data_IF_933098975347
#
_entry.id   IF_933098975347
#
_cell.length_a   1.000
_cell.length_b   1.000
_cell.length_c   1.000
_cell.angle_alpha   90.00
_cell.angle_beta   90.00
_cell.angle_gamma   90.00
#
_symmetry.space_group_name_H-M   'P 1'
#
loop_
_entity.id
_entity.type
_entity.pdbx_description
1 polymer ?
#
# COMPACT_ATOMS: atom_id res chain seq x y z
N UNK A 1 1.44 31.64 14.44
CA UNK A 1 1.54 30.46 14.51
C UNK A 1 2.74 30.89 15.60
N UNK A 2 2.30 31.33 17.20
CA UNK A 2 2.44 31.55 18.35
C UNK A 2 3.90 30.46 18.84
N UNK A 3 5.23 31.10 18.95
CA UNK A 3 6.33 30.36 19.49
C UNK A 3 6.45 30.45 20.69
N UNK A 4 5.40 29.20 21.48
CA UNK A 4 5.99 29.20 22.98
C UNK A 4 7.25 28.52 23.52
N UNK A 5 8.43 29.48 23.19
CA UNK A 5 9.63 29.12 23.64
C UNK A 5 9.85 30.03 25.09
N UNK A 6 9.19 28.84 26.04
CA UNK A 6 9.75 29.17 27.43
C UNK A 6 10.22 27.99 28.26
N UNK A 7 11.71 28.46 27.98
CA UNK A 7 12.54 27.82 28.74
C UNK A 7 13.81 28.63 28.71
N UNK A 8 14.87 28.23 29.47
CA UNK A 8 16.16 29.51 29.77
C UNK A 8 17.31 29.37 28.33
N UNK A 9 16.34 30.11 27.34
CA UNK A 9 16.73 30.49 25.94
C UNK A 9 18.28 31.10 26.42
N UNK A 10 19.50 30.76 25.35
CA UNK A 10 20.52 31.35 25.52
C UNK A 10 20.06 33.36 24.93
N UNK A 11 21.25 34.14 24.87
CA UNK A 11 21.00 34.88 24.32
C UNK A 11 20.73 35.20 22.66
N UNK A 12 21.97 34.13 22.47
CA UNK A 12 22.70 33.59 20.59
C UNK A 12 20.62 33.22 20.50
N UNK A 13 20.22 32.24 21.04
CA UNK A 13 18.90 31.53 20.95
C UNK A 13 17.87 32.53 20.60
N UNK A 14 17.63 33.41 21.41
CA UNK A 14 16.70 34.42 21.21
C UNK A 14 16.82 35.77 20.04
N UNK A 15 18.05 35.57 20.06
CA UNK A 15 18.62 37.08 18.84
C UNK A 15 18.34 36.00 17.57
N UNK A 16 18.77 34.47 17.42
CA UNK A 16 18.36 33.53 16.27
C UNK A 16 17.10 33.48 15.89
N UNK A 17 15.94 33.32 16.76
CA UNK A 17 14.16 33.41 17.07
C UNK A 17 14.24 35.08 15.97
N UNK A 18 13.97 36.06 16.63
CA UNK A 18 14.18 37.08 16.16
C UNK A 18 14.84 37.13 14.77
N UNK A 19 15.85 36.91 14.16
CA UNK A 19 16.37 36.86 12.91
C UNK A 19 15.46 36.32 12.28
N UNK A 20 15.00 35.41 12.63
CA UNK A 20 14.55 34.14 11.71
C UNK A 20 13.17 34.69 11.74
N UNK A 21 12.36 35.32 12.02
CA UNK A 21 10.81 35.39 12.04
C UNK A 21 10.86 36.70 11.28
N UNK A 22 12.19 37.95 10.89
CA UNK A 22 12.44 38.84 10.19
C UNK A 22 12.57 38.39 8.91
N UNK A 23 12.94 37.04 8.68
CA UNK A 23 13.16 36.29 7.35
C UNK A 23 14.63 36.62 6.87
N UNK A 24 15.89 36.83 8.18
CA UNK A 24 17.20 36.87 7.90
C UNK A 24 17.53 35.31 8.48
N UNK A 25 16.87 34.43 7.60
CA UNK A 25 17.52 33.18 7.92
C UNK A 25 19.05 32.72 8.30
N UNK A 26 19.77 33.41 6.87
CA UNK A 26 21.47 32.99 7.04
C UNK A 26 21.61 33.54 8.71
N UNK A 27 21.63 35.03 8.55
CA UNK A 27 21.73 35.69 10.53
C UNK A 27 21.17 34.60 11.34
N UNK A 28 20.06 34.10 10.97
CA UNK A 28 19.47 33.12 12.28
C UNK A 28 20.12 31.91 12.22
N UNK A 29 20.72 31.55 11.36
CA UNK A 29 21.64 30.02 11.06
C UNK A 29 22.65 30.66 11.98
N UNK A 30 23.32 31.57 11.90
CA UNK A 30 24.95 32.43 12.20
C UNK A 30 24.25 32.77 13.56
N UNK A 31 23.27 32.98 14.63
CA UNK A 31 23.55 33.40 15.81
C UNK A 31 22.99 31.78 16.41
N UNK A 32 22.30 30.66 15.69
CA UNK A 32 22.06 29.46 16.36
C UNK A 32 23.74 28.72 16.37
N UNK A 33 24.64 28.63 15.64
CA UNK A 33 25.79 28.83 15.60
C UNK A 33 26.39 28.67 16.64
N UNK A 34 26.82 30.13 16.69
CA UNK A 34 27.13 30.50 17.88
C UNK A 34 26.89 30.30 19.50
N UNK A 35 25.50 29.92 19.63
CA UNK A 35 24.87 29.95 20.73
C UNK A 35 25.36 28.27 21.23
N UNK A 36 25.27 27.31 19.73
CA UNK A 36 25.53 25.74 20.24
C UNK A 36 27.59 25.83 20.53
N UNK A 37 27.81 26.77 19.82
CA UNK A 37 29.54 26.84 20.10
C UNK A 37 29.83 26.97 21.38
N UNK A 38 28.61 27.88 22.35
CA UNK A 38 28.83 28.14 23.56
C UNK A 38 28.51 26.81 24.50
N UNK A 39 27.16 26.49 24.15
CA UNK A 39 26.55 25.45 24.78
C UNK A 39 26.02 23.97 23.85
N UNK A 40 26.54 23.36 23.07
CA UNK A 40 26.34 21.99 22.48
C UNK A 40 25.50 21.53 23.08
N UNK A 41 24.74 21.17 24.11
CA UNK A 41 23.73 20.29 24.00
C UNK A 41 22.13 21.46 24.00
N UNK A 42 22.05 22.88 23.92
CA UNK A 42 21.57 23.70 23.59
C UNK A 42 20.10 23.19 22.55
N UNK A 43 18.91 22.64 23.37
CA UNK A 43 18.07 21.80 22.27
C UNK A 43 17.07 23.13 21.40
N UNK A 44 17.24 24.70 21.93
CA UNK A 44 16.49 25.64 21.21
C UNK A 44 17.65 25.95 19.98
N UNK A 45 19.10 26.08 20.48
CA UNK A 45 19.64 26.87 19.67
C UNK A 45 20.12 25.29 18.27
N UNK A 46 19.80 24.12 18.40
CA UNK A 46 19.73 23.01 17.72
C UNK A 46 18.49 23.38 16.91
N UNK A 47 17.29 23.50 17.38
CA UNK A 47 15.81 23.62 16.70
C UNK A 47 16.19 24.49 15.65
N UNK A 48 16.65 25.85 16.32
CA UNK A 48 16.86 27.03 15.63
C UNK A 48 17.59 26.89 14.49
N UNK A 49 18.85 26.06 14.44
CA UNK A 49 19.91 25.78 13.45
C UNK A 49 19.40 25.03 12.07
N UNK A 50 18.42 23.99 12.46
CA UNK A 50 17.44 23.00 11.53
C UNK A 50 16.75 23.73 11.23
N UNK A 51 15.65 24.79 11.60
CA UNK A 51 14.69 25.11 10.55
C UNK A 51 15.26 26.77 10.04
N UNK A 52 16.80 27.07 10.20
CA UNK A 52 16.85 28.29 9.56
C UNK A 52 17.86 27.70 8.17
N UNK A 53 18.19 26.48 8.39
CA UNK A 53 19.24 25.43 7.30
C UNK A 53 17.38 25.10 6.28
N UNK A 54 16.50 25.06 6.85
CA UNK A 54 15.85 24.42 6.05
C UNK A 54 14.88 25.82 5.18
N UNK A 55 14.74 26.91 5.65
CA UNK A 55 14.49 27.89 5.32
C UNK A 55 15.06 28.06 4.03
N UNK A 56 16.79 28.39 4.51
CA UNK A 56 18.32 28.52 3.23
C UNK A 56 17.37 27.42 2.25
N UNK A 57 17.39 26.29 2.32
CA UNK A 57 16.65 24.83 0.88
C UNK A 57 18.04 24.06 1.46
N UNK A 58 18.83 24.10 2.07
CA UNK A 58 19.89 22.85 1.79
C UNK A 58 19.91 21.88 2.66
N UNK A 59 18.84 21.23 2.11
CA UNK A 59 18.44 19.88 2.46
C UNK A 59 19.59 18.72 3.32
N UNK A 60 20.38 18.84 2.27
CA UNK A 60 21.76 17.71 3.04
C UNK A 60 22.20 18.72 4.25
N UNK A 61 22.02 19.61 4.59
CA UNK A 61 22.24 20.55 5.86
C UNK A 61 21.41 20.07 7.02
N UNK A 62 19.99 19.92 6.38
CA UNK A 62 18.99 19.76 7.16
C UNK A 62 19.02 18.37 7.78
N UNK A 63 19.55 17.54 7.23
CA UNK A 63 19.78 15.94 7.34
C UNK A 63 20.61 16.00 8.30
N UNK A 64 21.76 16.23 8.34
CA UNK A 64 22.93 16.21 8.98
C UNK A 64 22.74 17.06 10.35
N UNK A 65 22.31 18.47 10.31
CA UNK A 65 21.85 19.20 11.30
C UNK A 65 21.06 18.16 12.44
N UNK A 66 19.71 17.92 12.19
CA UNK A 66 18.83 17.27 12.23
C UNK A 66 19.75 15.43 12.94
N UNK A 67 20.49 15.14 12.51
CA UNK A 67 21.32 14.10 13.08
C UNK A 67 22.05 14.42 14.07
N UNK A 68 22.56 15.29 14.27
CA UNK A 68 23.40 15.90 15.64
C UNK A 68 22.21 16.60 16.67
N UNK A 69 20.77 16.71 16.38
CA UNK A 69 19.78 17.33 17.04
C UNK A 69 19.37 15.82 17.80
N UNK A 70 19.46 14.63 17.03
CA UNK A 70 18.72 13.28 17.55
C UNK A 70 19.97 12.77 18.34
N UNK A 71 21.25 13.10 18.03
CA UNK A 71 22.33 11.96 18.97
C UNK A 71 22.32 13.18 20.33
N UNK A 72 22.24 14.37 20.34
CA UNK A 72 22.24 14.98 21.30
C UNK A 72 21.11 14.93 22.47
N UNK A 73 19.76 14.06 21.81
CA UNK A 73 18.98 13.50 22.56
C UNK A 73 18.50 12.05 22.93
N UNK A 74 19.92 11.80 22.92
CA UNK A 74 20.41 10.21 22.96
C UNK A 74 20.29 9.47 22.25
N UNK A 75 19.49 9.76 20.82
CA UNK A 75 19.28 9.22 19.66
C UNK A 75 17.55 9.14 19.45
N UNK A 76 17.06 9.52 20.44
CA UNK A 76 15.33 9.92 20.31
C UNK A 76 14.90 11.21 19.19
N UNK A 77 14.19 11.01 18.55
CA UNK A 77 13.58 11.82 17.84
C UNK A 77 12.92 13.17 18.38
N UNK A 78 12.74 14.06 17.95
CA UNK A 78 12.03 15.39 18.04
C UNK A 78 10.71 15.47 17.13
N UNK A 79 10.12 14.93 17.91
CA UNK A 79 8.49 14.47 17.04
C UNK A 79 8.06 15.40 16.92
N UNK A 80 8.28 17.26 17.51
CA UNK A 80 7.52 18.32 17.11
C UNK A 80 8.71 19.07 16.07
N UNK A 81 9.42 18.72 16.17
CA UNK A 81 10.77 19.32 14.86
C UNK A 81 10.24 18.15 13.53
N UNK A 82 10.07 17.35 13.72
CA UNK A 82 10.23 15.87 12.76
C UNK A 82 8.77 16.81 12.19
N UNK A 83 7.73 16.99 12.77
CA UNK A 83 6.44 17.66 12.00
C UNK A 83 6.74 18.85 11.45
N UNK A 84 7.33 19.42 12.09
CA UNK A 84 7.31 20.94 11.52
C UNK A 84 8.30 20.61 10.06
N UNK A 85 9.36 20.14 10.12
CA UNK A 85 10.26 19.95 8.80
C UNK A 85 9.03 18.95 7.86
N UNK A 86 8.46 17.78 8.36
CA UNK A 86 7.58 17.30 7.03
C UNK A 86 6.76 18.17 6.42
N UNK A 87 5.87 19.61 7.28
CA UNK A 87 4.66 20.34 6.64
C UNK A 87 5.18 21.35 6.23
N UNK A 88 6.58 21.88 6.45
CA UNK A 88 7.55 22.60 5.64
C UNK A 88 7.85 22.41 4.32
N UNK A 89 8.44 20.78 4.01
CA UNK A 89 9.21 20.62 3.07
C UNK A 89 7.27 19.94 1.62
N UNK A 90 6.42 19.54 2.61
CA UNK A 90 5.41 18.92 1.70
C UNK A 90 4.56 20.23 1.09
N UNK A 91 4.61 21.30 2.28
CA UNK A 91 4.22 22.67 2.17
C UNK A 91 4.74 23.20 0.82
N UNK A 92 6.58 23.11 0.57
CA UNK A 92 6.85 23.73 -0.77
C UNK A 92 6.51 22.71 -1.64
N UNK A 93 6.66 21.56 -1.42
CA UNK A 93 6.12 20.51 -2.45
C UNK A 93 5.21 20.68 -3.54
N UNK A 94 3.89 21.10 -2.39
CA UNK A 94 2.37 21.42 -2.89
C UNK A 94 2.82 22.39 -3.99
N UNK A 95 3.47 23.50 -4.39
CA UNK A 95 3.42 24.72 -4.46
C UNK A 95 4.48 24.68 -5.88
N UNK A 96 5.04 23.46 -6.18
CA UNK A 96 6.30 23.35 -6.87
C UNK A 96 5.91 22.97 -8.30
N UNK A 97 6.86 23.55 -9.03
CA UNK A 97 6.07 23.83 -10.72
C UNK A 97 6.27 22.47 -11.20
N UNK A 98 6.68 21.01 -10.70
CA UNK A 98 6.95 19.67 -11.17
C UNK A 98 5.64 19.09 -10.35
N UNK A 99 4.59 18.81 -11.61
CA UNK A 99 3.44 18.42 -11.13
C UNK A 99 3.51 16.93 -10.35
N UNK A 100 5.10 15.74 -10.91
CA UNK A 100 5.18 14.89 -9.68
C UNK A 100 5.62 15.05 -8.37
N UNK A 101 6.33 16.40 -8.04
CA UNK A 101 6.42 16.82 -6.46
C UNK A 101 5.24 16.96 -6.29
N UNK A 102 4.15 17.85 -6.84
CA UNK A 102 2.60 18.06 -6.08
C UNK A 102 1.72 17.14 -5.65
N UNK A 103 1.97 15.87 -6.69
CA UNK A 103 1.23 14.68 -6.59
C UNK A 103 2.06 13.61 -5.42
N UNK A 104 3.05 13.51 -5.45
CA UNK A 104 3.70 13.39 -3.94
C UNK A 104 3.58 13.54 -2.64
N UNK A 105 3.47 14.71 -2.88
CA UNK A 105 3.40 15.73 -1.76
C UNK A 105 1.90 15.72 -1.13
N UNK A 106 0.79 15.82 -1.87
CA UNK A 106 -0.55 15.49 -1.68
C UNK A 106 -1.33 14.20 -0.82
N UNK A 107 -0.19 12.97 -1.57
CA UNK A 107 -0.06 11.70 -1.50
C UNK A 107 0.55 11.59 0.20
N UNK A 108 1.82 11.69 0.38
CA UNK A 108 2.42 12.04 1.75
C UNK A 108 1.26 12.84 2.67
N UNK A 109 0.98 13.46 2.38
CA UNK A 109 0.09 14.59 2.94
C UNK A 109 -1.04 13.86 3.63
N UNK A 110 -2.53 12.90 2.83
CA UNK A 110 -2.80 12.01 2.84
C UNK A 110 -2.29 10.61 3.51
N UNK A 111 -1.43 10.21 3.00
CA UNK A 111 -0.89 8.86 3.98
C UNK A 111 -0.58 9.74 5.58
N UNK A 112 -0.10 10.52 5.71
CA UNK A 112 0.70 10.94 7.07
C UNK A 112 -0.47 11.37 7.78
N UNK A 113 -1.88 12.06 7.13
CA UNK A 113 -2.56 12.12 7.99
C UNK A 113 -2.48 13.87 8.58
N UNK A 114 -1.45 14.80 7.57
CA UNK A 114 -0.83 16.12 8.07
C UNK A 114 -2.45 17.42 7.83
N UNK A 115 -2.86 17.35 9.04
CA UNK A 115 -3.71 18.25 9.07
C UNK A 115 -3.65 19.39 8.72
N UNK A 116 -2.55 19.97 9.51
CA UNK A 116 -2.03 21.56 9.01
C UNK A 116 -1.56 21.42 8.07
N UNK A 117 -1.75 20.94 6.81
CA UNK A 117 -1.80 21.03 5.48
C UNK A 117 -3.08 20.99 4.72
N UNK A 118 -4.19 20.82 5.46
CA UNK A 118 -5.53 20.53 4.64
C UNK A 118 -5.74 21.45 3.66
N UNK A 119 -5.58 22.24 4.06
CA UNK A 119 -6.10 24.16 3.45
C UNK A 119 -5.03 23.93 2.21
N UNK A 120 -3.82 23.97 2.27
CA UNK A 120 -2.80 24.25 1.00
C UNK A 120 -2.80 23.02 -0.01
N UNK A 121 -3.54 22.02 0.28
CA UNK A 121 -4.20 20.62 -0.45
C UNK A 121 -5.45 20.97 -1.19
N UNK A 122 -6.02 21.95 -0.51
CA UNK A 122 -7.48 21.94 -1.12
C UNK A 122 -7.44 22.95 -2.25
N UNK A 123 -6.37 24.15 -1.83
CA UNK A 123 -6.21 24.97 -2.65
C UNK A 123 -5.52 24.07 -3.80
N UNK A 124 -5.06 23.14 -4.40
CA UNK A 124 -5.07 22.39 -5.25
C UNK A 124 -6.26 21.57 -5.95
N UNK A 125 -7.23 21.96 -6.14
CA UNK A 125 -8.01 21.13 -6.55
C UNK A 125 -8.44 22.04 -7.55
N UNK A 126 -7.63 23.39 -8.04
CA UNK A 126 -7.92 24.31 -9.04
C UNK A 126 -6.72 24.32 -10.04
N UNK A 127 -6.05 23.17 -9.54
CA UNK A 127 -4.97 23.15 -10.41
C UNK A 127 -4.82 22.57 -11.82
N UNK A 128 -3.69 23.18 -13.07
CA UNK A 128 -4.43 23.39 -14.16
C UNK A 128 -3.55 21.54 -15.09
N UNK A 129 -3.29 20.61 -13.72
CA UNK A 129 -3.21 19.18 -13.97
C UNK A 129 -4.49 18.52 -13.39
N UNK A 130 -5.39 17.68 -13.89
CA UNK A 130 -6.09 17.48 -13.87
C UNK A 130 -6.08 16.11 -13.15
N UNK A 131 -5.09 15.57 -12.68
CA UNK A 131 -4.43 14.49 -12.17
C UNK A 131 -4.38 15.29 -10.89
N UNK A 132 -3.50 16.31 -10.38
CA UNK A 132 -3.53 16.98 -9.24
C UNK A 132 -5.01 17.81 -8.87
N UNK A 133 -5.60 18.08 -9.36
CA UNK A 133 -7.02 18.07 -9.30
C UNK A 133 -7.64 16.85 -8.11
N UNK A 134 -7.63 15.97 -8.91
CA UNK A 134 -8.30 14.40 -8.77
C UNK A 134 -7.74 13.67 -7.22
N UNK A 135 -6.45 13.89 -7.54
CA UNK A 135 -5.62 13.54 -6.07
C UNK A 135 -6.01 14.13 -5.01
N UNK A 136 -5.84 15.81 -5.21
CA UNK A 136 -5.92 17.01 -3.91
C UNK A 136 -7.69 17.00 -3.60
N UNK A 137 -8.61 16.78 -4.52
CA UNK A 137 -9.94 16.58 -3.99
C UNK A 137 -10.24 15.02 -3.44
N UNK A 138 -9.77 14.17 -3.91
CA UNK A 138 -9.63 12.71 -3.06
C UNK A 138 -8.95 12.60 -1.72
N UNK A 139 -7.80 13.34 -1.86
CA UNK A 139 -7.17 13.48 -0.37
C UNK A 139 -8.49 14.49 0.88
N UNK A 140 -9.01 15.67 0.28
CA UNK A 140 -9.65 16.39 1.62
C UNK A 140 -11.09 16.32 1.55
N UNK A 141 -11.62 14.54 0.57
CA UNK A 141 -12.61 14.72 0.33
C UNK A 141 -13.68 14.42 1.78
N UNK A 142 -12.91 14.07 2.97
CA UNK A 142 -13.84 14.15 4.37
C UNK A 142 -14.17 15.60 4.97
N UNK A 143 -13.11 16.50 4.49
CA UNK A 143 -12.88 17.86 5.14
C UNK A 143 -13.53 18.60 4.43
N UNK A 144 -13.91 18.58 3.05
CA UNK A 144 -14.02 19.82 2.50
C UNK A 144 -15.45 19.61 1.29
N UNK A 145 -15.87 20.06 1.67
CA UNK A 145 -17.38 19.91 0.83
C UNK A 145 -17.49 19.52 -0.64
N UNK A 146 -16.69 20.90 -1.58
CA UNK A 146 -16.34 21.41 -2.87
C UNK A 146 -15.56 20.02 -3.78
N UNK A 147 -14.96 19.41 -2.53
CA UNK A 147 -14.05 18.00 -3.05
C UNK A 147 -15.05 17.30 -3.68
N UNK A 148 -16.22 16.99 -3.45
CA UNK A 148 -17.41 15.92 -4.42
C UNK A 148 -17.53 16.88 -5.52
N UNK A 149 -17.77 18.17 -5.57
CA UNK A 149 -17.94 18.65 -7.51
C UNK A 149 -16.73 18.68 -7.62
N UNK A 150 -15.33 19.00 -7.51
CA UNK A 150 -14.14 18.33 -7.96
C UNK A 150 -13.78 17.50 -8.51
N UNK A 151 -13.87 16.22 -7.67
CA UNK A 151 -14.14 14.72 -8.06
C UNK A 151 -15.02 14.74 -9.15
N UNK A 152 -16.24 14.95 -8.84
CA UNK A 152 -17.43 14.78 -10.23
C UNK A 152 -16.65 15.31 -11.10
N UNK A 153 -16.22 16.27 -10.90
CA UNK A 153 -15.67 17.14 -12.62
C UNK A 153 -14.64 15.85 -13.19
N UNK A 154 -13.51 15.47 -12.50
CA UNK A 154 -12.59 14.69 -12.46
C UNK A 154 -13.02 13.34 -12.98
N UNK A 155 -13.92 12.74 -12.94
CA UNK A 155 -14.49 11.30 -13.20
C UNK A 155 -15.01 11.74 -14.91
N UNK A 156 -14.93 12.66 -15.04
CA UNK A 156 -15.15 13.52 -16.66
C UNK A 156 -14.22 13.78 -17.37
N UNK A 157 -13.28 13.87 -16.84
CA UNK A 157 -11.82 14.35 -17.56
C UNK A 157 -11.28 13.42 -18.84
N UNK A 158 -10.73 14.27 -19.83
CA UNK A 158 -10.28 13.36 -21.03
C UNK A 158 -8.75 12.70 -20.43
N UNK A 159 -8.05 12.75 -19.13
CA UNK A 159 -7.03 12.26 -18.56
C UNK A 159 -7.73 10.78 -18.12
N UNK A 160 -7.49 9.71 -18.64
CA UNK A 160 -7.62 8.27 -17.95
C UNK A 160 -7.06 8.60 -16.05
N UNK A 161 -6.08 8.45 -16.17
CA UNK A 161 -5.26 8.48 -14.81
C UNK A 161 -5.59 9.35 -13.74
N UNK A 162 -6.66 10.51 -14.01
CA UNK A 162 -7.61 11.71 -13.25
C UNK A 162 -8.87 11.10 -13.25
N UNK A 163 -9.58 10.53 -14.40
CA UNK A 163 -10.89 9.78 -13.73
C UNK A 163 -10.58 8.75 -12.94
N UNK A 164 -9.26 7.74 -12.95
CA UNK A 164 -9.10 6.59 -11.97
C UNK A 164 -8.81 6.95 -10.50
N UNK A 165 -7.86 8.35 -10.72
CA UNK A 165 -7.69 8.56 -9.09
C UNK A 165 -8.97 9.32 -8.63
N UNK A 166 -10.01 9.72 -9.08
CA UNK A 166 -11.45 10.39 -8.60
C UNK A 166 -11.83 8.92 -8.53
N UNK A 167 -12.25 8.47 -8.90
CA UNK A 167 -12.87 6.76 -8.95
C UNK A 167 -11.89 6.10 -7.90
N UNK A 168 -10.81 6.07 -7.85
CA UNK A 168 -10.25 5.64 -6.89
C UNK A 168 -10.65 6.11 -5.45
N UNK A 169 -10.66 7.42 -5.17
CA UNK A 169 -10.79 8.03 -3.90
C UNK A 169 -12.28 8.35 -3.55
N UNK A 170 -13.20 8.10 -4.57
CA UNK A 170 -14.30 8.04 -4.38
C UNK A 170 -14.40 6.43 -3.51
N UNK A 171 -13.95 5.31 -4.14
CA UNK A 171 -14.19 4.06 -3.83
C UNK A 171 -13.73 3.78 -2.48
N UNK A 172 -12.39 4.43 -2.02
CA UNK A 172 -11.77 4.66 -0.97
C UNK A 172 -12.45 4.94 0.50
N UNK A 173 -13.62 6.34 0.31
CA UNK A 173 -13.76 6.84 1.19
C UNK A 173 -15.31 6.47 1.71
N UNK A 174 -15.66 6.40 0.52
CA UNK A 174 -17.60 6.84 0.24
C UNK A 174 -17.87 5.59 -0.64
N UNK A 175 -17.39 4.56 -0.81
CA UNK A 175 -17.54 3.46 -1.93
C UNK A 175 -19.48 3.33 -1.61
N UNK A 176 -20.04 3.28 -0.54
CA UNK A 176 -21.75 2.87 -0.15
C UNK A 176 -22.09 4.12 -1.26
N UNK A 177 -21.66 5.44 -0.94
CA UNK A 177 -22.71 6.64 -1.64
C UNK A 177 -22.18 6.54 -2.96
N UNK A 178 -20.82 6.73 -3.38
CA UNK A 178 -20.50 6.10 -5.10
C UNK A 178 -20.85 5.18 -5.91
N UNK A 179 -21.76 4.68 -5.93
CA UNK A 179 -22.28 3.28 -6.69
C UNK A 179 -22.57 3.64 -7.57
N UNK A 180 -22.97 4.65 -8.37
CA UNK A 180 -23.67 5.16 -9.71
C UNK A 180 -22.24 5.48 -10.23
N UNK A 181 -21.40 6.48 -9.56
CA UNK A 181 -20.16 6.84 -10.46
C UNK A 181 -18.77 4.87 -10.41
N UNK A 182 -19.28 4.66 -9.22
CA UNK A 182 -18.77 3.73 -9.64
C UNK A 182 -19.12 2.15 -10.25
N UNK A 183 -20.38 2.11 -10.79
CA UNK A 183 -21.04 1.18 -11.96
C UNK A 183 -20.55 1.96 -13.33
N UNK A 184 -20.50 3.31 -13.54
CA UNK A 184 -20.52 4.42 -14.84
C UNK A 184 -18.82 3.82 -15.26
N UNK A 185 -17.80 3.80 -13.92
CA UNK A 185 -16.18 3.66 -14.23
C UNK A 185 -16.27 2.38 -14.90
N UNK A 186 -17.16 1.19 -14.13
CA UNK A 186 -16.91 0.08 -15.06
C UNK A 186 -17.16 0.00 -16.19
N UNK A 187 -17.86 0.79 -16.91
CA UNK A 187 -17.70 1.03 -18.52
C UNK A 187 -16.81 1.86 -19.39
N UNK A 188 -15.97 2.48 -18.70
CA UNK A 188 -14.90 3.40 -18.76
C UNK A 188 -14.48 3.01 -19.98
N UNK A 189 -13.55 3.25 -21.07
CA UNK A 189 -12.99 3.21 -22.14
C UNK A 189 -11.39 3.03 -21.93
N UNK A 190 -11.25 3.21 -20.56
CA UNK A 190 -9.82 2.67 -20.16
C UNK A 190 -9.64 1.52 -18.92
N UNK A 191 -9.15 0.33 -19.58
CA UNK A 191 -9.41 -0.70 -18.64
C UNK A 191 -8.78 -0.47 -17.43
N UNK A 192 -7.90 0.25 -17.06
CA UNK A 192 -7.40 0.96 -15.38
C UNK A 192 -8.11 1.59 -14.46
N UNK A 193 -9.28 2.68 -15.08
CA UNK A 193 -10.43 3.17 -14.80
C UNK A 193 -11.39 1.51 -13.93
N UNK A 194 -11.99 1.06 -15.34
CA UNK A 194 -12.66 0.00 -15.35
C UNK A 194 -12.35 -1.37 -14.23
N UNK A 195 -11.05 -2.04 -13.94
CA UNK A 195 -10.64 -2.43 -13.03
C UNK A 195 -10.97 -1.36 -11.41
N UNK A 196 -10.19 -0.26 -11.61
CA UNK A 196 -10.72 0.41 -10.01
C UNK A 196 -11.95 0.46 -9.57
N UNK A 197 -12.90 0.79 -10.95
CA UNK A 197 -14.52 0.53 -10.22
C UNK A 197 -14.72 -0.94 -9.55
N UNK A 198 -14.67 -2.02 -10.55
CA UNK A 198 -14.58 -3.12 -10.05
C UNK A 198 -14.43 -3.58 -8.65
N UNK A 199 -13.22 -3.38 -8.29
CA UNK A 199 -12.53 -3.37 -7.21
C UNK A 199 -13.69 -2.76 -6.15
N UNK A 200 -13.78 -1.60 -6.42
CA UNK A 200 -14.48 -1.04 -5.14
C UNK A 200 -15.66 -1.67 -5.04
N UNK A 201 -16.47 -2.04 -6.52
CA UNK A 201 -17.73 -2.57 -5.95
C UNK A 201 -17.67 -3.86 -5.66
N UNK A 202 -16.76 -4.53 -5.63
CA UNK A 202 -16.35 -6.16 -5.27
C UNK A 202 -16.52 -5.76 -3.38
N UNK A 203 -15.56 -5.08 -3.10
CA UNK A 203 -15.82 -4.23 -1.81
C UNK A 203 -17.10 -4.28 -1.04
N UNK A 204 -18.17 -3.92 -1.52
CA UNK A 204 -19.07 -3.79 -0.69
C UNK A 204 -20.14 -5.28 -0.92
N UNK A 205 -19.31 -5.75 -1.94
CA UNK A 205 -20.50 -7.38 -1.66
C UNK A 205 -21.98 -7.68 -2.15
N UNK A 206 -22.39 -6.45 -2.75
CA UNK A 206 -23.72 -6.54 -3.27
C UNK A 206 -24.12 -7.56 -4.31
N UNK A 207 -25.27 -7.99 -3.66
CA UNK A 207 -25.76 -9.43 -4.87
C UNK A 207 -26.13 -8.50 -6.26
N UNK A 208 -26.40 -7.33 -5.89
CA UNK A 208 -27.37 -6.72 -7.31
C UNK A 208 -26.04 -6.34 -8.58
N UNK A 209 -24.35 -6.48 -8.26
CA UNK A 209 -23.46 -6.40 -8.87
C UNK A 209 -23.50 -7.20 -9.90
N UNK A 210 -24.09 -8.64 -9.58
CA UNK A 210 -23.78 -9.59 -9.86
C UNK A 210 -23.49 -9.79 -12.03
N UNK A 211 -24.78 -9.20 -12.33
CA UNK A 211 -24.80 -9.28 -13.44
C UNK A 211 -23.62 -8.07 -14.64
N UNK A 212 -23.50 -7.17 -13.66
CA UNK A 212 -22.15 -6.54 -14.09
C UNK A 212 -20.78 -7.58 -14.19
N UNK A 213 -20.23 -7.77 -12.87
CA UNK A 213 -19.39 -8.65 -13.34
C UNK A 213 -19.47 -10.01 -13.77
N UNK A 214 -20.62 -10.42 -14.38
CA UNK A 214 -20.59 -11.74 -15.35
C UNK A 214 -20.54 -10.85 -16.60
N UNK A 215 -20.75 -9.68 -16.70
CA UNK A 215 -20.64 -8.77 -17.85
C UNK A 215 -19.00 -8.51 -17.93
N UNK A 216 -18.41 -8.03 -17.38
CA UNK A 216 -16.55 -7.41 -17.56
C UNK A 216 -16.52 -9.16 -17.21
N UNK A 217 -16.64 -10.16 -16.64
CA UNK A 217 -15.60 -11.46 -16.89
C UNK A 217 -15.59 -11.90 -18.19
N UNK A 218 -16.12 -11.12 -19.23
CA UNK A 218 -15.57 -11.14 -20.63
C UNK A 218 -15.37 -9.83 -20.97
N UNK A 219 -14.23 -9.22 -20.49
CA UNK A 219 -13.74 -7.84 -21.03
C UNK A 219 -12.05 -8.33 -22.12
N UNK A 220 -12.74 -7.52 -23.09
CA UNK A 220 -10.83 -7.85 -23.77
C UNK A 220 -10.09 -8.09 -22.95
N UNK A 221 -9.68 -6.76 -21.70
CA UNK A 221 -8.59 -6.93 -21.21
C UNK A 221 -8.54 -8.06 -20.07
N UNK A 222 -7.52 -8.64 -19.93
CA UNK A 222 -7.49 -9.68 -18.66
C UNK A 222 -7.29 -9.43 -17.25
N UNK A 223 -7.16 -8.27 -16.90
CA UNK A 223 -7.00 -7.51 -15.81
C UNK A 223 -8.39 -6.96 -15.33
N UNK A 224 -9.38 -6.48 -16.31
CA UNK A 224 -10.30 -6.57 -15.81
C UNK A 224 -11.55 -7.95 -15.98
N UNK A 225 -11.56 -9.07 -16.40
CA UNK A 225 -11.85 -10.00 -16.50
C UNK A 225 -11.33 -10.82 -14.89
N UNK A 226 -10.36 -10.36 -14.43
CA UNK A 226 -9.66 -10.78 -13.06
C UNK A 226 -10.57 -10.15 -12.18
N UNK A 227 -10.40 -9.12 -12.16
CA UNK A 227 -11.26 -8.20 -11.67
C UNK A 227 -12.66 -8.43 -11.28
N UNK A 228 -13.69 -8.82 -12.30
CA UNK A 228 -14.44 -8.60 -12.24
C UNK A 228 -15.07 -10.36 -11.88
N UNK A 229 -14.27 -11.37 -11.91
CA UNK A 229 -14.32 -12.79 -11.18
C UNK A 229 -14.33 -12.83 -9.79
N UNK A 230 -13.44 -11.79 -9.13
CA UNK A 230 -12.73 -11.60 -8.19
C UNK A 230 -14.40 -10.80 -7.43
N UNK A 231 -14.70 -9.88 -8.26
CA UNK A 231 -15.78 -9.35 -7.56
C UNK A 231 -16.73 -10.77 -7.49
N UNK A 232 -17.54 -11.46 -8.42
CA UNK A 232 -18.29 -12.44 -8.08
C UNK A 232 -17.92 -13.53 -7.09
N UNK A 233 -16.63 -13.25 -6.85
CA UNK A 233 -16.72 -14.90 -5.85
C UNK A 233 -16.54 -13.66 -4.53
N UNK A 234 -16.59 -12.44 -4.64
CA UNK A 234 -16.66 -12.01 -3.02
C UNK A 234 -18.26 -11.54 -2.90
N UNK A 235 -19.20 -11.62 -3.86
CA UNK A 235 -20.12 -11.19 -3.53
C UNK A 235 -20.56 -12.25 -2.19
N UNK A 236 -21.75 -11.77 -1.52
CA UNK A 236 -22.41 -12.63 -0.49
C UNK A 236 -23.70 -13.86 -1.41
N UNK A 237 -22.71 -14.67 -1.53
CA UNK A 237 -22.91 -15.94 -2.48
C UNK A 237 -24.63 -16.39 -1.79
N UNK A 238 -24.48 -17.05 -0.36
CA UNK A 238 -25.90 -16.82 0.23
C UNK A 238 -26.94 -16.37 -0.44
N UNK A 239 -27.13 -14.73 -0.24
CA UNK A 239 -28.11 -13.77 -0.92
C UNK A 239 -28.22 -14.49 -2.27
N UNK A 240 -27.21 -14.53 -3.17
CA UNK A 240 -27.72 -14.92 -4.69
C UNK A 240 -28.66 -15.59 -5.23
N UNK A 241 -29.77 -15.46 -5.82
CA UNK A 241 -30.58 -16.33 -6.51
C UNK A 241 -30.00 -17.27 -6.33
N UNK A 242 -31.11 -19.00 -6.62
CA UNK A 242 -30.61 -19.82 -7.26
C UNK A 242 -30.07 -19.79 -8.75
N UNK A 243 -30.93 -19.26 -9.65
CA UNK A 243 -31.06 -18.83 -10.84
C UNK A 243 -29.69 -18.27 -11.63
N UNK A 244 -29.25 -16.71 -10.39
CA UNK A 244 -28.09 -16.17 -10.88
C UNK A 244 -27.11 -17.09 -10.60
N UNK A 245 -26.97 -18.22 -9.67
CA UNK A 245 -25.94 -19.14 -9.23
C UNK A 245 -25.25 -19.94 -10.34
N UNK A 246 -26.83 -20.28 -11.00
CA UNK A 246 -27.15 -21.31 -12.00
C UNK A 246 -26.04 -20.49 -13.24
N UNK A 247 -26.54 -19.20 -13.73
CA UNK A 247 -25.73 -18.83 -14.81
C UNK A 247 -24.67 -17.87 -14.81
N UNK A 248 -23.80 -18.29 -14.01
CA UNK A 248 -22.44 -18.62 -12.71
C UNK A 248 -21.83 -19.74 -13.58
N UNK A 249 -22.30 -20.66 -13.66
CA UNK A 249 -21.78 -21.95 -14.26
C UNK A 249 -21.08 -21.83 -15.69
N UNK A 250 -21.57 -21.43 -16.84
CA UNK A 250 -20.99 -21.10 -18.08
C UNK A 250 -19.55 -19.79 -17.42
N UNK A 251 -20.10 -18.85 -17.33
CA UNK A 251 -18.79 -18.40 -16.86
C UNK A 251 -17.83 -18.40 -16.25
N UNK A 252 -17.86 -19.04 -15.29
CA UNK A 252 -16.92 -20.19 -14.26
C UNK A 252 -16.30 -21.12 -15.43
N UNK A 253 -16.89 -21.72 -16.15
CA UNK A 253 -16.27 -23.03 -16.92
C UNK A 253 -15.50 -21.98 -18.02
N UNK A 254 -15.84 -20.63 -18.33
CA UNK A 254 -15.16 -20.08 -19.51
C UNK A 254 -13.66 -19.68 -18.99
N UNK A 255 -13.62 -19.03 -17.58
CA UNK A 255 -12.46 -18.36 -16.94
C UNK A 255 -11.80 -19.17 -16.33
N UNK A 256 -12.17 -20.63 -16.27
CA UNK A 256 -10.76 -21.37 -15.43
C UNK A 256 -10.82 -21.96 -17.10
N UNK A 257 -10.61 -21.93 -17.95
CA UNK A 257 -9.88 -21.85 -19.23
C UNK A 257 -9.33 -20.65 -19.33
N UNK A 258 -9.45 -19.67 -18.75
CA UNK A 258 -8.98 -18.23 -19.52
C UNK A 258 -7.35 -18.20 -19.63
N UNK A 259 -6.90 -17.84 -20.90
CA UNK A 259 -5.22 -17.44 -21.19
C UNK A 259 -4.72 -16.53 -19.93
N UNK A 260 -5.34 -16.03 -19.48
CA UNK A 260 -4.61 -15.26 -18.74
C UNK A 260 -4.42 -15.65 -17.15
N UNK A 261 -3.44 -16.05 -16.69
CA UNK A 261 -3.41 -16.99 -14.88
C UNK A 261 -4.41 -16.04 -14.07
N UNK A 262 -4.20 -14.35 -13.88
CA UNK A 262 -4.81 -13.60 -13.32
C UNK A 262 -6.73 -14.25 -12.99
N UNK A 263 -6.95 -14.11 -14.15
CA UNK A 263 -8.59 -14.67 -14.47
C UNK A 263 -8.65 -16.17 -13.90
N UNK A 264 -8.11 -16.85 -14.55
CA UNK A 264 -7.84 -17.92 -14.29
C UNK A 264 -7.84 -18.57 -12.56
N UNK A 265 -7.13 -17.70 -11.72
CA UNK A 265 -6.93 -17.84 -10.52
C UNK A 265 -8.18 -17.22 -9.16
N UNK A 266 -8.95 -16.36 -10.25
CA UNK A 266 -9.86 -15.40 -9.62
C UNK A 266 -11.17 -16.39 -9.52
N UNK A 267 -11.30 -17.36 -11.18
CA UNK A 267 -12.22 -18.31 -10.92
C UNK A 267 -12.31 -19.30 -10.77
N UNK A 268 -10.69 -20.00 -10.00
CA UNK A 268 -10.32 -20.86 -9.01
C UNK A 268 -10.95 -20.66 -7.55
N UNK A 269 -11.08 -18.97 -7.31
CA UNK A 269 -11.83 -18.49 -5.77
C UNK A 269 -13.45 -18.20 -5.94
N UNK A 270 -13.87 -17.86 -7.30
CA UNK A 270 -14.89 -17.82 -7.57
C UNK A 270 -15.88 -19.54 -7.51
N UNK A 271 -15.28 -20.60 -8.15
CA UNK A 271 -15.47 -22.20 -7.61
C UNK A 271 -16.01 -22.12 -6.02
N UNK A 272 -14.68 -21.89 -5.64
CA UNK A 272 -14.61 -21.80 -4.26
C UNK A 272 -15.34 -21.42 -3.48
N UNK A 273 -15.84 -20.02 -3.61
CA UNK A 273 -17.73 -19.51 -2.66
C UNK A 273 -18.75 -20.07 -3.71
N UNK A 274 -18.63 -20.62 -4.24
CA UNK A 274 -19.86 -21.11 -5.20
C UNK A 274 -19.55 -23.13 -4.93
N UNK A 275 -18.47 -23.20 -4.25
CA UNK A 275 -18.92 -24.97 -3.65
C UNK A 275 -18.93 -25.39 -5.16
N UNK A 276 -18.32 -25.33 -5.98
CA UNK A 276 -18.30 -26.29 -7.38
C UNK A 276 -17.40 -26.80 -7.16
N UNK A 277 -17.39 -27.68 -6.63
CA UNK A 277 -15.89 -28.85 -6.33
C UNK A 277 -15.63 -29.76 -7.31
N UNK A 278 -16.55 -30.26 -7.98
CA UNK A 278 -16.48 -30.68 -9.71
C UNK A 278 -15.75 -29.69 -10.69
N UNK A 279 -15.78 -28.15 -10.89
CA UNK A 279 -15.06 -27.92 -11.52
C UNK A 279 -13.91 -27.82 -11.18
N UNK A 280 -13.29 -27.92 -9.72
CA UNK A 280 -12.04 -27.82 -9.38
C UNK A 280 -11.04 -28.68 -8.64
N UNK A 281 -11.73 -30.08 -9.19
CA UNK A 281 -10.99 -31.49 -9.35
C UNK A 281 -10.13 -31.75 -10.31
N UNK A 282 -10.46 -31.69 -11.66
CA UNK A 282 -9.70 -31.09 -12.61
C UNK A 282 -8.48 -30.50 -12.97
N UNK A 283 -8.69 -29.34 -11.89
CA UNK A 283 -7.14 -28.81 -11.84
C UNK A 283 -6.34 -28.95 -10.97
N UNK A 284 -6.99 -29.98 -10.03
CA UNK A 284 -5.08 -30.77 -9.16
C UNK A 284 -4.42 -31.42 -9.73
N UNK A 285 -4.44 -31.29 -11.40
CA UNK A 285 -3.34 -31.75 -12.19
C UNK A 285 -2.89 -31.26 -13.25
N UNK A 286 -3.33 -29.47 -12.72
CA UNK A 286 -3.40 -28.38 -13.86
C UNK A 286 -1.76 -28.35 -14.14
N UNK A 287 -0.87 -28.01 -15.37
CA UNK A 287 0.41 -27.59 -15.81
C UNK A 287 0.80 -26.39 -15.03
N UNK A 288 -0.17 -25.46 -14.59
CA UNK A 288 0.14 -24.78 -13.45
C UNK A 288 0.21 -24.75 -12.29
N UNK A 289 1.33 -25.03 -11.68
CA UNK A 289 1.14 -25.15 -10.61
C UNK A 289 0.69 -23.87 -9.45
N UNK A 290 0.28 -22.90 -9.84
CA UNK A 290 0.12 -21.92 -9.17
C UNK A 290 -1.49 -21.87 -8.76
N UNK A 291 -2.46 -22.55 -10.25
CA UNK A 291 -3.91 -23.19 -10.15
C UNK A 291 -4.00 -24.00 -9.61
N UNK A 292 -3.12 -25.18 -9.30
CA UNK A 292 -3.26 -26.30 -9.61
C UNK A 292 -3.25 -26.43 -7.46
N UNK A 293 -2.01 -25.73 -6.53
CA UNK A 293 -2.45 -25.01 -5.29
C UNK A 293 -3.69 -24.39 -4.84
N UNK A 294 -4.45 -23.66 -5.69
CA UNK A 294 -5.42 -23.27 -5.70
C UNK A 294 -6.65 -23.91 -5.39
N UNK A 295 -6.66 -24.99 -6.24
CA UNK A 295 -8.14 -25.48 -6.52
C UNK A 295 -7.52 -26.78 -4.87
N UNK A 296 -6.10 -26.95 -4.52
CA UNK A 296 -6.18 -28.31 -3.84
C UNK A 296 -6.74 -27.74 -2.27
N UNK A 297 -6.16 -26.23 -2.15
CA UNK A 297 -6.39 -25.51 -1.00
C UNK A 297 -8.01 -25.45 -1.11
N UNK A 298 -8.83 -24.73 -1.81
CA UNK A 298 -9.82 -24.41 -2.31
C UNK A 298 -10.81 -25.72 -2.31
N UNK A 299 -10.52 -27.22 -2.47
CA UNK A 299 -11.12 -28.00 -2.19
C UNK A 299 -11.14 -28.84 -0.69
N UNK A 300 -10.42 -28.32 0.07
CA UNK A 300 -9.68 -28.82 1.25
C UNK A 300 -9.35 -30.76 1.18
N UNK A 301 -8.22 -30.54 -0.06
CA UNK A 301 -7.79 -31.39 -0.71
C UNK A 301 -7.14 -32.41 0.69
N UNK A 302 -7.21 -34.01 0.69
CA UNK A 302 -6.90 -34.69 1.71
C UNK A 302 -5.24 -34.68 1.83
N UNK A 303 -4.70 -34.46 2.41
CA UNK A 303 -3.15 -34.54 2.73
C UNK A 303 -2.16 -35.61 1.75
N UNK A 304 -2.70 -36.58 1.16
CA UNK A 304 -2.19 -36.88 -0.01
C UNK A 304 -2.29 -36.87 -0.82
N UNK A 305 -3.51 -36.18 -1.52
CA UNK A 305 -3.54 -35.28 -2.47
C UNK A 305 -3.03 -33.86 -2.84
N UNK A 306 -2.83 -33.34 -1.59
CA UNK A 306 -2.55 -32.15 -0.95
C UNK A 306 -0.66 -32.07 -1.78
N UNK A 307 -0.17 -33.53 -0.64
CA UNK A 307 1.28 -33.65 -1.04
C UNK A 307 1.80 -34.33 -2.32
N UNK A 308 0.75 -35.11 -3.18
CA UNK A 308 1.20 -34.94 -4.32
C UNK A 308 1.33 -33.60 -5.11
N UNK A 309 0.27 -32.80 -5.13
CA UNK A 309 0.81 -31.48 -5.52
C UNK A 309 1.62 -30.82 -5.12
N UNK A 310 2.13 -30.79 -4.23
CA UNK A 310 3.28 -30.28 -3.36
C UNK A 310 4.34 -30.58 -3.96
N UNK A 311 4.50 -32.18 -3.81
CA UNK A 311 5.74 -32.87 -4.69
C UNK A 311 6.01 -32.36 -5.71
N UNK A 312 5.38 -32.59 -6.64
CA UNK A 312 5.13 -31.75 -8.21
C UNK A 312 5.91 -30.62 -8.04
N UNK A 313 5.09 -29.54 -7.26
CA UNK A 313 5.64 -28.28 -7.31
C UNK A 313 6.92 -27.64 -6.79
N UNK A 314 7.28 -29.11 -5.92
CA UNK A 314 8.85 -28.91 -5.38
C UNK A 314 10.11 -29.52 -6.52
N UNK A 315 9.43 -30.75 -7.18
CA UNK A 315 10.31 -31.66 -7.81
C UNK A 315 10.06 -30.49 -9.70
N UNK A 316 9.39 -29.30 -9.77
CA UNK A 316 9.59 -28.66 -10.61
C UNK A 316 11.09 -27.72 -11.17
N UNK A 317 11.54 -27.71 -12.44
CA UNK A 317 12.62 -27.25 -12.54
C UNK A 317 12.62 -25.61 -12.41
N UNK A 318 11.83 -24.91 -13.11
CA UNK A 318 10.74 -23.77 -12.49
C UNK A 318 11.39 -23.17 -11.31
N UNK A 319 12.06 -22.65 -10.75
CA UNK A 319 12.44 -21.96 -9.32
C UNK A 319 11.42 -21.09 -8.50
N UNK A 320 10.32 -20.53 -9.89
CA UNK A 320 8.93 -19.51 -9.08
C UNK A 320 8.05 -20.76 -9.26
N UNK A 321 7.98 -22.10 -9.68
CA UNK A 321 7.19 -22.94 -8.74
C UNK A 321 7.43 -23.76 -7.86
N UNK A 322 8.79 -23.73 -7.44
CA UNK A 322 9.55 -24.33 -5.77
C UNK A 322 8.79 -22.99 -5.17
N UNK A 323 9.09 -21.85 -5.47
CA UNK A 323 8.76 -20.75 -4.61
C UNK A 323 7.30 -20.75 -4.25
N UNK A 324 6.36 -20.57 -5.27
CA UNK A 324 5.02 -20.50 -5.39
C UNK A 324 4.61 -21.48 -4.17
N UNK A 325 4.98 -22.84 -4.24
CA UNK A 325 4.77 -24.19 -3.62
C UNK A 325 5.09 -24.06 -2.14
N UNK A 326 6.63 -23.66 -1.57
CA UNK A 326 7.03 -23.16 -0.26
C UNK A 326 5.55 -21.97 0.28
N UNK A 327 5.66 -20.70 -0.37
CA UNK A 327 4.85 -19.89 -0.24
C UNK A 327 3.31 -20.16 0.40
N UNK A 328 2.92 -21.48 -0.46
CA UNK A 328 1.30 -22.04 -0.09
C UNK A 328 1.42 -23.28 0.69
N UNK A 329 2.48 -23.92 1.48
CA UNK A 329 2.60 -25.27 1.71
C UNK A 329 1.68 -25.41 3.03
N UNK A 330 1.77 -23.69 3.85
CA UNK A 330 1.04 -23.62 5.32
C UNK A 330 -0.57 -23.91 5.03
N UNK A 331 -0.97 -23.31 3.89
CA UNK A 331 -1.97 -23.20 3.44
C UNK A 331 -2.86 -24.67 2.51
N UNK A 332 -1.99 -25.00 2.36
CA UNK A 332 -2.83 -26.58 1.14
C UNK A 332 -2.01 -27.49 2.35
N UNK A 333 -1.36 -27.64 3.23
CA UNK A 333 -0.99 -28.85 4.19
C UNK A 333 -1.56 -28.50 5.64
N UNK A 334 -1.69 -27.22 5.84
CA UNK A 334 -2.11 -27.04 7.37
C UNK A 334 -0.79 -26.34 8.07
N UNK A 335 -1.29 -26.32 9.31
CA UNK A 335 -0.02 -25.76 10.47
C UNK A 335 1.40 -27.08 10.55
N UNK A 336 0.87 -28.06 10.18
CA UNK A 336 2.33 -29.36 10.36
C UNK A 336 2.97 -29.08 9.28
N UNK A 337 2.91 -28.36 8.15
CA UNK A 337 4.02 -28.77 6.88
C UNK A 337 5.06 -28.85 6.97
N UNK A 338 6.21 -27.59 7.60
CA UNK A 338 7.51 -27.19 7.05
C UNK A 338 8.29 -28.52 7.75
N UNK A 339 7.94 -29.25 8.78
CA UNK A 339 9.22 -30.12 9.63
C UNK A 339 9.38 -31.05 8.51
N UNK A 340 8.46 -31.61 7.49
CA UNK A 340 8.56 -32.80 6.32
C UNK A 340 9.03 -32.28 4.96
N UNK A 341 8.91 -31.26 4.75
CA UNK A 341 9.67 -30.35 3.26
C UNK A 341 10.96 -30.62 3.23
N UNK A 342 11.71 -30.52 4.15
CA UNK A 342 13.45 -31.29 3.98
C UNK A 342 13.87 -31.80 2.94
N UNK A 343 13.96 -31.45 1.94
CA UNK A 343 14.60 -32.26 0.85
C UNK A 343 15.27 -33.06 1.24
N UNK A 344 15.71 -34.21 0.48
CA UNK A 344 17.49 -35.05 0.99
C UNK A 344 17.91 -34.94 -0.47
N UNK A 345 19.25 -34.15 0.08
CA UNK A 345 19.80 -33.52 -1.14
C UNK A 345 21.06 -32.24 -0.69
N UNK A 346 21.45 -32.16 0.30
CA UNK A 346 22.41 -31.14 1.21
C UNK A 346 24.05 -31.85 0.88
N UNK A 347 24.33 -31.44 -0.46
CA UNK A 347 25.45 -31.52 -1.25
C UNK A 347 25.93 -30.66 -1.99
N UNK A 348 24.82 -29.42 -2.46
CA UNK A 348 25.65 -28.06 -3.19
C UNK A 348 25.14 -26.76 -2.86
N UNK A 349 23.71 -26.46 -2.00
CA UNK A 349 22.97 -25.60 -1.68
C UNK A 349 23.61 -24.30 -0.99
N UNK A 350 25.16 -24.14 -0.87
CA UNK A 350 26.07 -23.02 -0.33
C UNK A 350 26.59 -22.33 -0.89
N UNK A 351 26.13 -22.41 -2.37
CA UNK A 351 26.44 -21.49 -3.47
C UNK A 351 25.47 -20.59 -3.70
N UNK A 352 24.26 -20.68 -3.58
CA UNK A 352 23.19 -20.09 -4.20
C UNK A 352 22.27 -19.61 -2.94
N UNK A 353 22.46 -19.50 -1.86
CA UNK A 353 21.95 -19.07 -0.33
C UNK A 353 22.20 -17.56 -0.80
N UNK A 354 23.65 -16.94 -1.41
CA UNK A 354 23.80 -15.44 -1.10
C UNK A 354 23.35 -14.85 -2.33
N UNK A 355 22.29 -15.65 -3.39
CA UNK A 355 21.72 -14.57 -4.42
C UNK A 355 20.27 -14.87 -3.77
N UNK A 356 19.83 -15.02 -2.97
CA UNK A 356 18.21 -14.91 -3.08
C UNK A 356 17.20 -14.12 -1.79
N UNK A 357 18.40 -13.08 -1.27
CA UNK A 357 18.15 -11.64 -0.09
C UNK A 357 17.81 -11.07 -1.28
N UNK A 358 16.31 -11.08 -1.69
CA UNK A 358 16.05 -9.59 -2.64
C UNK A 358 14.90 -10.27 -3.28
N UNK A 359 13.82 -10.50 -2.87
CA UNK A 359 12.50 -10.88 -2.92
C UNK A 359 11.52 -11.10 -1.70
N UNK A 360 11.77 -10.37 -0.82
CA UNK A 360 9.68 -10.03 -0.35
C UNK A 360 9.25 -8.98 -0.63
N UNK A 361 8.54 -9.15 -1.95
CA UNK A 361 7.74 -7.82 -1.84
C UNK A 361 6.24 -8.70 -2.68
N UNK A 362 5.32 -7.88 -1.76
CA UNK A 362 3.81 -7.94 -2.60
C UNK A 362 3.39 -9.55 -2.72
N UNK A 363 2.44 -9.66 -1.41
CA UNK A 363 0.83 -9.23 -1.03
C UNK A 363 0.27 -9.81 0.10
N UNK A 364 0.22 -9.11 0.83
CA UNK A 364 -1.10 -9.39 1.87
C UNK A 364 -2.17 -8.69 2.44
N UNK A 365 -3.08 -9.07 2.34
CA UNK A 365 -4.01 -8.07 2.89
C UNK A 365 -4.25 -7.76 4.18
N UNK A 366 -4.40 -6.49 4.61
CA UNK A 366 -4.27 -6.00 5.59
C UNK A 366 -5.16 -6.37 6.92
N UNK A 367 -4.66 -6.80 8.33
CA UNK A 367 -5.70 -6.89 9.53
C UNK A 367 -5.91 -5.78 9.89
N UNK A 368 -7.17 -5.31 9.91
CA UNK A 368 -7.08 -3.88 11.17
C UNK A 368 -7.50 -4.91 12.41
N UNK A 369 -7.08 -3.50 13.71
CA UNK A 369 -6.57 -4.29 15.02
C UNK A 369 -7.40 -4.85 15.77
N UNK A 370 -7.01 -5.59 16.70
CA UNK A 370 -7.86 -5.12 18.28
C UNK A 370 -6.73 -5.18 18.96
N UNK A 371 -6.62 -3.74 19.87
CA UNK A 371 -6.02 -3.33 21.10
C UNK A 371 -5.75 -3.89 22.40
N UNK A 372 -4.57 -4.01 23.02
CA UNK A 372 -4.62 -4.30 24.44
C UNK A 372 -4.52 -5.56 25.45
N UNK A 373 -3.35 -5.36 25.88
CA UNK A 373 -3.65 -6.35 27.05
C UNK A 373 -2.33 -7.28 27.17
N UNK A 374 -1.18 -7.21 28.10
CA UNK A 374 -0.16 -7.33 29.07
C UNK A 374 0.44 -8.99 28.65
N UNK A 375 1.51 -8.84 28.90
CA UNK A 375 2.32 -9.65 29.87
C UNK A 375 3.36 -11.04 29.78
N UNK A 376 3.91 -11.08 29.40
CA UNK A 376 5.15 -11.96 29.90
C UNK A 376 6.21 -12.19 28.87
N UNK A 377 7.86 -11.97 29.61
CA UNK A 377 8.55 -12.12 28.71
C UNK A 377 9.82 -12.87 28.09
N UNK A 378 10.21 -13.22 27.43
CA UNK A 378 11.05 -14.59 26.78
C UNK A 378 12.18 -13.88 25.73
N UNK A 379 13.31 -13.55 25.88
CA UNK A 379 14.87 -13.97 26.00
C UNK A 379 15.37 -13.53 24.54
N UNK A 380 15.62 -12.61 24.20
CA UNK A 380 16.58 -12.11 22.85
C UNK A 380 18.17 -13.39 23.42
N UNK A 381 18.14 -14.26 22.25
CA UNK A 381 19.55 -14.94 22.14
C UNK A 381 20.54 -14.06 21.23
N UNK A 382 20.93 -13.11 21.10
CA UNK A 382 22.28 -12.57 20.71
C UNK A 382 23.40 -13.39 20.30
N UNK A 383 23.54 -14.00 18.81
CA UNK A 383 24.70 -14.49 18.40
C UNK A 383 25.72 -13.92 18.28
N UNK A 384 26.66 -13.71 18.87
CA UNK A 384 28.11 -13.27 18.62
C UNK A 384 28.98 -14.20 17.54
N UNK A 385 29.08 -13.25 16.31
CA UNK A 385 30.84 -13.75 15.63
C UNK A 385 31.50 -13.83 16.22
N UNK A 386 32.36 -14.99 16.42
CA UNK A 386 33.76 -15.42 16.96
C UNK A 386 33.95 -15.61 15.15
N UNK A 387 35.48 -15.48 15.00
CA UNK A 387 35.78 -15.86 14.06
C UNK A 387 36.79 -16.70 13.76
N UNK A 388 37.48 -17.34 12.90
CA UNK A 388 39.05 -17.86 12.45
C UNK A 388 38.81 -19.48 12.84
N UNK A 389 39.59 -20.25 11.56
CA UNK A 389 40.46 -21.33 11.79
C UNK A 389 40.18 -22.37 9.88
N UNK A 390 41.24 -22.50 9.89
CA UNK A 390 41.76 -22.80 8.68
C UNK A 390 40.68 -23.60 7.35
#
# INVERSE_FOLDING_TARGET
>A
MSLYLLGCASGATKQSVSLYESGDYRGARAAAERGLATAPDDEDASRMHVRAQLALGDGAEVARSYHRHKLARAGNDDAALVLELAEATLGQGLRSPSTALRLASIRAVEESELRGLADAVAERMTDPDDRVVATAAAAVLRGYPDAVEALDDMLRSEDEEARRIALDGLGRKVAKHARAELTAGAADPDPSVRRTALRHLASLRDPSHAALFQQRARDRDAGVRAAALHGLAALDVPRLGAQTRAELAPVLAAALRDPALPARLAAVALAAALGARAALEPLLVDPDLTVALGAARALGASEAVAGQVVARGLASSRWTDRAATLNQLGAVLGAAAPARARAPGRSSARGAARRGAGARLFWGPGRAGRGGGRGGGGRRAALVLAGRGR
#
